data_IF_240430576483
#
_entry.id   IF_240430576483
#
_cell.length_a   1.000
_cell.length_b   1.000
_cell.length_c   1.000
_cell.angle_alpha   90.00
_cell.angle_beta   90.00
_cell.angle_gamma   90.00
#
_symmetry.space_group_name_H-M   'P 1'
#
loop_
_entity.id
_entity.type
_entity.pdbx_description
1 polymer ?
#
# COMPACT_ATOMS: atom_id res chain seq x y z
N UNK A 1 30.85 10.20 3.18
CA UNK A 1 29.88 9.27 1.70
C UNK A 1 29.12 8.59 2.62
N UNK A 2 27.62 9.19 2.19
CA UNK A 2 26.88 9.18 2.99
C UNK A 2 26.75 6.89 2.54
N UNK A 3 26.94 6.22 3.82
CA UNK A 3 26.53 4.59 3.61
C UNK A 3 25.27 4.49 3.09
N UNK A 4 25.24 3.82 1.60
CA UNK A 4 23.86 3.24 0.72
C UNK A 4 23.04 2.46 1.13
N UNK A 5 23.59 1.99 2.67
CA UNK A 5 22.72 1.08 3.72
C UNK A 5 22.23 1.78 4.34
N UNK A 6 21.80 3.09 4.21
CA UNK A 6 21.08 3.73 5.78
C UNK A 6 20.33 2.87 5.86
N UNK A 7 19.85 2.84 7.45
CA UNK A 7 18.54 2.95 7.65
C UNK A 7 17.31 4.19 6.89
N UNK A 8 16.32 2.67 5.99
CA UNK A 8 15.45 3.81 5.30
C UNK A 8 14.64 4.33 6.35
N UNK A 9 14.35 5.78 6.15
CA UNK A 9 13.09 6.50 7.28
C UNK A 9 12.23 5.81 6.52
N UNK A 10 11.42 5.55 7.70
CA UNK A 10 9.80 5.40 7.85
C UNK A 10 8.88 6.53 8.33
N UNK A 11 8.22 7.22 7.17
CA UNK A 11 7.47 9.01 7.78
C UNK A 11 6.32 7.78 7.55
N UNK A 12 5.09 8.52 8.51
CA UNK A 12 4.17 8.30 9.08
C UNK A 12 3.30 9.66 9.17
N UNK A 13 2.53 9.77 8.46
CA UNK A 13 1.12 11.34 8.49
C UNK A 13 -0.03 10.41 8.45
N UNK A 14 -0.84 11.34 9.30
CA UNK A 14 -2.27 10.72 9.43
C UNK A 14 -2.89 11.88 9.92
N UNK A 15 -3.75 12.19 8.66
CA UNK A 15 -4.68 13.24 8.47
C UNK A 15 -6.22 12.80 8.75
N UNK A 16 -7.43 13.17 9.44
CA UNK A 16 -8.59 12.89 9.97
C UNK A 16 -9.08 14.20 9.89
N UNK A 17 -10.37 14.39 9.15
CA UNK A 17 -11.19 15.49 9.07
C UNK A 17 -12.82 15.07 9.26
N UNK A 18 -13.88 15.62 10.20
CA UNK A 18 -14.98 15.00 10.36
C UNK A 18 -15.85 16.45 10.56
N UNK A 19 -16.86 16.48 9.66
CA UNK A 19 -17.75 17.25 10.18
C UNK A 19 -19.59 15.77 10.68
N UNK A 20 -19.84 17.33 11.46
CA UNK A 20 -21.31 16.34 11.80
C UNK A 20 -22.42 17.31 11.56
N UNK A 21 -23.31 17.17 11.42
CA UNK A 21 -24.38 18.15 10.95
C UNK A 21 -25.73 17.79 11.53
N UNK A 22 -26.66 18.13 12.85
CA UNK A 22 -27.68 17.72 13.29
C UNK A 22 -29.19 18.33 12.82
N UNK A 23 -29.73 18.69 12.39
CA UNK A 23 -30.93 18.70 12.17
C UNK A 23 -32.42 17.98 12.75
N UNK A 24 -32.97 18.97 13.41
CA UNK A 24 -34.25 18.74 14.13
C UNK A 24 -35.45 19.10 12.39
N UNK A 25 -35.77 17.92 12.35
CA UNK A 25 -37.08 18.43 11.15
C UNK A 25 -38.38 18.21 11.42
N UNK A 26 -38.53 17.88 12.74
CA UNK A 26 -39.87 17.75 13.39
C UNK A 26 -39.65 17.66 14.92
N UNK A 27 -41.30 17.75 15.51
CA UNK A 27 -41.14 17.68 17.17
C UNK A 27 -40.40 15.98 17.30
N UNK A 28 -40.81 14.81 16.09
CA UNK A 28 -40.66 13.19 16.17
C UNK A 28 -39.50 13.38 15.24
N UNK A 29 -39.00 13.73 14.92
CA UNK A 29 -38.09 13.55 13.55
C UNK A 29 -36.52 14.14 13.58
N UNK A 30 -35.49 13.71 13.46
CA UNK A 30 -34.01 14.30 13.99
C UNK A 30 -33.49 13.74 12.33
N UNK A 31 -32.57 14.44 11.72
CA UNK A 31 -31.59 13.95 10.90
C UNK A 31 -30.03 14.40 11.46
N UNK A 32 -29.32 13.27 11.47
CA UNK A 32 -27.45 13.28 11.78
C UNK A 32 -26.96 12.92 10.11
N UNK A 33 -26.15 14.09 9.87
CA UNK A 33 -25.45 13.65 8.44
C UNK A 33 -24.22 13.92 8.97
N UNK A 34 -23.23 12.55 8.74
CA UNK A 34 -21.83 12.44 8.87
C UNK A 34 -20.85 12.69 7.83
N UNK A 35 -19.79 13.43 7.47
CA UNK A 35 -18.66 13.26 6.53
C UNK A 35 -17.32 13.29 7.12
N UNK A 36 -16.85 12.00 6.98
CA UNK A 36 -15.56 11.63 7.40
C UNK A 36 -14.59 11.63 6.50
N UNK A 37 -13.57 12.42 6.28
CA UNK A 37 -12.10 12.24 5.32
C UNK A 37 -10.97 11.55 6.46
N UNK A 38 -10.75 10.93 6.36
CA UNK A 38 -8.64 10.00 6.74
C UNK A 38 -8.09 9.62 5.26
N UNK A 39 -7.02 10.33 5.79
CA UNK A 39 -5.83 10.18 5.27
C UNK A 39 -4.56 9.45 5.55
N UNK A 40 -4.24 8.35 5.19
CA UNK A 40 -2.86 8.07 5.79
C UNK A 40 -1.68 7.90 4.77
N UNK A 41 -0.89 8.24 5.17
CA UNK A 41 0.28 8.39 4.23
C UNK A 41 1.33 7.83 5.05
N UNK A 42 1.94 7.08 3.89
CA UNK A 42 3.63 6.21 4.64
C UNK A 42 4.26 6.24 3.97
N UNK A 43 5.66 7.26 3.66
CA UNK A 43 6.73 6.75 2.74
C UNK A 43 8.06 5.93 3.53
N UNK A 44 8.27 4.62 2.93
CA UNK A 44 9.85 4.53 3.69
C UNK A 44 10.80 4.13 1.90
N UNK A 45 11.94 3.50 2.78
CA UNK A 45 12.76 3.15 1.51
C UNK A 45 14.22 4.26 1.65
N UNK A 46 15.17 3.98 0.81
CA UNK A 46 16.01 4.76 0.65
C UNK A 46 16.23 5.86 0.09
N UNK A 47 16.35 7.34 0.69
CA UNK A 47 16.25 8.12 0.05
C UNK A 47 17.76 8.46 -0.58
N UNK A 48 18.71 8.03 -0.10
CA UNK A 48 20.13 8.34 -0.17
C UNK A 48 20.78 8.23 -1.53
N UNK A 49 20.17 7.24 -2.49
CA UNK A 49 20.08 6.71 -3.43
C UNK A 49 19.35 7.05 -4.97
N UNK A 50 18.20 7.69 -4.29
CA UNK A 50 17.06 8.37 -5.15
C UNK A 50 18.13 9.13 -6.26
N UNK A 51 17.46 8.93 -7.45
CA UNK A 51 18.43 9.82 -8.49
C UNK A 51 19.48 9.67 -9.28
N UNK A 52 20.15 8.14 -8.75
CA UNK A 52 21.71 8.18 -8.98
C UNK A 52 21.40 7.25 -10.34
N UNK A 53 22.01 7.84 -11.13
CA UNK A 53 22.75 7.39 -12.91
C UNK A 53 23.16 6.05 -12.33
N UNK A 54 22.62 5.10 -12.66
CA UNK A 54 23.34 3.56 -12.84
C UNK A 54 24.49 3.19 -14.36
N UNK A 55 24.31 4.18 -14.68
CA UNK A 55 25.44 3.92 -15.88
C UNK A 55 26.79 4.30 -15.52
N UNK A 56 26.46 4.97 -14.14
CA UNK A 56 27.91 5.76 -13.27
C UNK A 56 29.03 4.00 -12.77
N UNK A 57 28.19 3.31 -12.63
CA UNK A 57 28.57 1.97 -12.41
C UNK A 57 29.26 0.89 -13.73
N UNK A 58 29.12 1.04 -15.07
CA UNK A 58 29.10 0.71 -15.75
C UNK A 58 28.11 0.06 -16.45
N UNK A 59 26.88 -0.02 -16.09
CA UNK A 59 25.82 -0.95 -16.51
C UNK A 59 25.41 -0.02 -17.91
N UNK A 60 25.18 -1.36 -18.65
CA UNK A 60 24.53 -1.26 -20.07
C UNK A 60 23.85 -0.13 -20.36
N UNK A 61 24.03 0.84 -20.93
CA UNK A 61 22.46 1.86 -20.79
C UNK A 61 21.40 1.64 -22.19
N UNK A 62 21.73 0.30 -22.42
CA UNK A 62 20.39 -0.13 -23.02
C UNK A 62 19.65 -0.70 -22.35
N UNK A 63 20.25 -1.99 -20.94
CA UNK A 63 19.58 -2.27 -19.62
C UNK A 63 18.85 -1.14 -19.23
N UNK A 64 19.60 0.25 -18.52
CA UNK A 64 19.03 1.35 -17.21
C UNK A 64 18.61 1.98 -18.67
N UNK A 65 18.04 1.88 -20.00
CA UNK A 65 16.63 2.69 -20.39
C UNK A 65 15.26 1.92 -20.20
N UNK A 66 15.62 1.22 -19.53
CA UNK A 66 14.39 0.25 -19.04
C UNK A 66 14.14 0.49 -18.09
N UNK A 67 14.86 1.09 -16.98
CA UNK A 67 14.61 1.22 -15.56
C UNK A 67 13.20 2.20 -15.56
N UNK A 68 12.60 2.05 -14.47
CA UNK A 68 11.48 3.25 -13.84
C UNK A 68 11.84 4.16 -13.35
N UNK A 69 12.77 3.99 -12.35
CA UNK A 69 12.94 4.82 -11.24
C UNK A 69 14.66 5.10 -11.05
N UNK A 70 15.76 5.81 -11.60
CA UNK A 70 16.57 6.04 -11.10
C UNK A 70 16.98 6.10 -9.37
N UNK A 71 17.49 4.82 -9.17
CA UNK A 71 18.12 4.10 -7.77
C UNK A 71 19.66 3.90 -7.35
N UNK A 72 20.55 3.74 -6.33
CA UNK A 72 21.68 3.65 -6.27
C UNK A 72 21.31 1.71 -6.38
N UNK A 73 21.46 0.91 -7.15
CA UNK A 73 21.36 -0.42 -7.43
C UNK A 73 21.56 -1.43 -6.07
N UNK A 74 20.73 -2.04 -5.96
CA UNK A 74 21.36 -3.10 -4.65
C UNK A 74 22.36 -4.15 -5.33
N UNK A 75 23.68 -4.46 -4.43
CA UNK A 75 24.41 -5.24 -4.51
C UNK A 75 24.22 -6.44 -3.10
N UNK A 76 24.10 -7.64 -3.43
CA UNK A 76 23.87 -8.42 -2.11
C UNK A 76 25.29 -9.50 -2.43
N UNK A 77 26.12 -9.70 -1.47
CA UNK A 77 27.54 -10.75 -1.59
C UNK A 77 27.25 -11.64 -0.41
N UNK A 78 27.31 -12.68 -1.53
CA UNK A 78 27.41 -14.32 0.20
C UNK A 78 28.88 -13.82 1.52
N UNK A 79 28.34 -13.84 2.15
CA UNK A 79 29.05 -14.36 3.18
C UNK A 79 29.68 -12.14 3.79
N UNK A 80 28.95 -11.53 3.09
CA UNK A 80 29.43 -9.95 3.03
C UNK A 80 27.95 -9.48 3.28
N UNK A 81 28.05 -7.73 4.36
CA UNK A 81 26.99 -6.86 3.88
C UNK A 81 26.59 -6.35 2.51
N UNK A 82 25.42 -6.45 2.69
CA UNK A 82 24.70 -5.96 1.02
C UNK A 82 24.68 -4.42 1.13
N UNK A 83 25.07 -3.96 -0.42
CA UNK A 83 25.24 -2.43 -0.30
C UNK A 83 24.05 -1.91 -1.36
N UNK A 84 23.40 -0.63 -1.19
CA UNK A 84 22.45 -0.41 -1.99
C UNK A 84 21.08 -0.48 -0.82
N UNK A 85 19.72 -0.13 -1.36
CA UNK A 85 18.76 -0.69 -1.17
C UNK A 85 16.86 -0.82 -1.42
N UNK A 86 16.47 -1.12 -1.53
CA UNK A 86 15.14 -1.16 -1.84
C UNK A 86 14.49 0.74 -2.34
N UNK A 87 14.05 0.99 -3.59
CA UNK A 87 13.79 2.22 -3.68
C UNK A 87 12.87 3.17 -3.14
N UNK A 88 12.76 4.23 -2.72
CA UNK A 88 12.04 4.96 -1.71
C UNK A 88 10.57 5.25 -2.39
N UNK A 89 9.14 4.94 -1.72
CA UNK A 89 8.03 4.68 -2.06
C UNK A 89 6.96 5.02 -1.58
N UNK A 90 6.55 6.07 -1.39
CA UNK A 90 4.98 6.71 -1.25
C UNK A 90 3.80 5.81 -0.92
N UNK A 91 3.15 5.35 0.10
CA UNK A 91 1.80 4.87 0.05
C UNK A 91 0.83 5.95 0.71
N UNK A 92 -0.13 5.68 -0.10
CA UNK A 92 -1.48 6.76 0.53
C UNK A 92 -2.60 6.13 1.03
N UNK A 93 -3.39 5.98 1.89
CA UNK A 93 -4.77 5.38 1.95
C UNK A 93 -5.67 6.56 2.34
N UNK A 94 -6.31 6.61 1.34
CA UNK A 94 -7.20 7.56 1.77
C UNK A 94 -8.89 6.87 1.86
N UNK A 95 -9.71 7.62 3.22
CA UNK A 95 -11.26 6.60 3.17
C UNK A 95 -12.00 8.13 3.19
N UNK A 96 -13.20 8.15 2.71
CA UNK A 96 -14.24 8.97 2.24
C UNK A 96 -14.96 8.36 3.25
N UNK A 97 -16.49 9.32 3.87
CA UNK A 97 -17.11 8.42 4.38
C UNK A 97 -18.33 9.11 4.55
N UNK A 98 -19.62 9.16 4.37
CA UNK A 98 -21.29 9.47 4.16
C UNK A 98 -22.24 8.78 5.01
N UNK A 99 -22.39 8.82 6.06
CA UNK A 99 -23.58 8.68 6.81
C UNK A 99 -24.84 9.55 7.20
N UNK A 100 -26.16 9.70 6.61
CA UNK A 100 -26.87 10.21 6.60
C UNK A 100 -28.18 9.30 7.44
N UNK A 101 -28.09 9.81 8.84
CA UNK A 101 -28.99 8.49 9.52
C UNK A 101 -30.39 9.22 10.27
N UNK A 102 -31.48 8.99 10.62
CA UNK A 102 -32.52 9.75 10.75
C UNK A 102 -33.35 8.87 11.87
N UNK A 103 -33.66 9.19 12.48
CA UNK A 103 -34.46 9.13 14.02
C UNK A 103 -35.44 9.96 13.86
N UNK A 104 -36.76 8.61 14.42
CA UNK A 104 -38.05 9.04 14.53
C UNK A 104 -38.87 8.38 15.23
N UNK A 105 -39.82 9.02 16.12
CA UNK A 105 -40.57 8.72 17.71
C UNK A 105 -41.87 8.78 16.41
N UNK A 106 -42.81 7.32 17.02
CA UNK A 106 -43.75 7.39 16.00
C UNK A 106 -44.75 6.74 17.20
N UNK A 107 -45.32 7.12 18.01
CA UNK A 107 -46.47 6.45 19.35
C UNK A 107 -45.23 6.06 19.73
N UNK A 108 -45.03 4.52 20.37
CA UNK A 108 -44.82 3.60 20.88
C UNK A 108 -43.51 3.35 20.43
N UNK A 109 -42.84 3.52 19.30
CA UNK A 109 -42.06 3.26 18.04
C UNK A 109 -40.83 4.38 18.11
N UNK A 110 -39.84 4.11 18.15
CA UNK A 110 -38.84 4.94 18.12
C UNK A 110 -37.57 4.30 17.28
N UNK A 111 -37.63 4.73 15.91
CA UNK A 111 -37.27 3.90 14.81
C UNK A 111 -35.93 4.94 14.25
N UNK A 112 -34.88 3.79 13.84
CA UNK A 112 -33.46 4.56 13.54
C UNK A 112 -33.56 3.99 12.62
N UNK A 113 -33.77 5.06 11.08
CA UNK A 113 -32.77 4.39 10.28
C UNK A 113 -31.96 5.58 9.18
N UNK A 114 -31.25 4.58 8.21
CA UNK A 114 -29.76 5.66 7.55
C UNK A 114 -29.06 4.41 6.53
N UNK A 115 -27.87 5.23 6.13
CA UNK A 115 -27.06 4.62 5.07
C UNK A 115 -25.96 4.96 5.50
N UNK A 116 -24.95 4.31 4.66
CA UNK A 116 -23.34 4.42 4.69
C UNK A 116 -22.70 4.38 3.72
N UNK A 117 -22.15 4.97 2.65
CA UNK A 117 -21.22 5.28 1.83
C UNK A 117 -19.63 5.29 2.42
N UNK A 118 -18.82 4.48 1.83
CA UNK A 118 -17.67 4.94 1.97
C UNK A 118 -16.79 4.74 0.52
N UNK A 119 -16.03 4.81 0.34
CA UNK A 119 -15.01 5.35 -0.74
C UNK A 119 -13.59 4.58 -0.60
N UNK A 120 -12.84 4.15 -0.60
CA UNK A 120 -11.50 3.62 -0.06
C UNK A 120 -10.53 3.73 -1.32
N UNK A 121 -9.38 5.05 -1.38
CA UNK A 121 -8.03 4.80 -2.20
C UNK A 121 -6.79 4.18 -1.60
N UNK A 122 -6.13 3.18 -2.17
CA UNK A 122 -5.21 2.65 -1.97
C UNK A 122 -4.17 2.79 -3.13
N UNK A 123 -3.34 4.20 -2.82
CA UNK A 123 -1.99 4.16 -4.33
C UNK A 123 -0.90 4.00 -3.48
N UNK A 124 0.00 2.86 -4.07
CA UNK A 124 1.05 2.76 -3.63
C UNK A 124 2.27 2.74 -4.97
N UNK A 125 3.22 3.69 -4.20
CA UNK A 125 4.28 3.66 -5.14
C UNK A 125 5.24 2.69 -4.94
N UNK A 126 5.64 1.84 -5.87
CA UNK A 126 6.05 0.56 -5.69
C UNK A 126 7.65 0.82 -5.50
N UNK A 127 7.75 -0.08 -4.54
CA UNK A 127 9.09 -0.62 -4.02
C UNK A 127 9.77 -1.30 -4.43
N UNK A 128 11.05 -1.62 -4.06
CA UNK A 128 11.38 -2.79 -4.57
C UNK A 128 12.98 -2.35 -5.68
N UNK A 129 13.81 -2.98 -6.64
CA UNK A 129 15.09 -2.58 -7.02
C UNK A 129 14.53 -1.95 -8.42
N UNK A 130 14.26 -1.07 -8.43
CA UNK A 130 13.95 -0.75 -9.80
C UNK A 130 15.00 0.46 -11.06
N UNK A 131 15.97 -0.03 -10.14
CA UNK A 131 17.55 0.20 -10.72
C UNK A 131 18.34 -1.16 -10.93
N UNK A 132 17.66 -1.88 -10.07
CA UNK A 132 18.41 -3.84 -10.40
C UNK A 132 18.67 -3.72 -8.56
N UNK A 133 18.74 -5.59 -8.42
CA UNK A 133 19.07 -5.92 -7.43
C UNK A 133 19.71 -7.45 -8.03
N UNK A 134 21.73 -7.46 -7.98
CA UNK A 134 22.19 -7.76 -8.38
C UNK A 134 23.09 -8.88 -7.15
N UNK A 135 22.63 -10.18 -7.40
CA UNK A 135 23.70 -10.83 -6.10
C UNK A 135 24.77 -11.95 -6.54
N UNK A 136 25.90 -11.91 -6.45
CA UNK A 136 26.68 -12.38 -6.55
C UNK A 136 27.85 -13.30 -5.05
N UNK A 137 27.84 -14.59 -5.43
CA UNK A 137 28.26 -15.61 -4.61
C UNK A 137 29.53 -15.67 -5.23
N UNK A 138 30.18 -16.70 -4.61
CA UNK A 138 31.33 -17.51 -4.66
C UNK A 138 31.58 -18.52 -5.67
N UNK A 139 30.75 -18.90 -6.78
CA UNK A 139 30.45 -20.09 -7.56
C UNK A 139 31.40 -19.85 -8.48
N UNK A 140 31.67 -18.48 -9.09
CA UNK A 140 32.52 -18.01 -10.40
C UNK A 140 34.00 -18.01 -10.02
N UNK A 141 34.09 -18.10 -8.48
CA UNK A 141 35.71 -17.70 -8.30
C UNK A 141 36.25 -19.11 -7.58
N UNK A 142 35.12 -20.02 -7.40
CA UNK A 142 35.47 -21.26 -6.96
C UNK A 142 37.06 -22.32 -7.90
N UNK A 143 37.85 -22.84 -7.12
CA UNK A 143 38.79 -23.75 -7.52
C UNK A 143 37.90 -24.94 -8.35
N UNK A 144 36.51 -25.16 -8.39
CA UNK A 144 35.71 -26.00 -9.26
C UNK A 144 34.68 -25.24 -9.12
N UNK A 145 34.09 -24.90 -10.62
CA UNK A 145 32.72 -24.42 -10.37
C UNK A 145 31.52 -25.21 -10.39
N UNK A 146 31.83 -26.92 -10.53
CA UNK A 146 30.64 -27.51 -10.80
C UNK A 146 30.67 -28.23 -9.20
N UNK A 147 31.61 -28.28 -8.83
CA UNK A 147 31.61 -28.82 -7.24
C UNK A 147 31.77 -27.89 -5.69
N UNK A 148 30.54 -27.69 -4.84
CA UNK A 148 30.45 -26.88 -4.03
C UNK A 148 31.75 -26.90 -2.88
N UNK A 149 32.61 -25.97 -3.01
CA UNK A 149 33.87 -25.72 -1.97
C UNK A 149 33.45 -24.64 -1.29
N UNK A 150 33.46 -25.21 0.12
CA UNK A 150 33.41 -24.32 1.41
C UNK A 150 34.72 -23.37 1.39
N UNK A 151 36.25 -23.97 1.00
CA UNK A 151 37.09 -23.57 0.63
C UNK A 151 38.11 -22.48 -0.07
N UNK A 152 36.96 -22.53 -1.09
CA UNK A 152 37.87 -21.37 -2.27
C UNK A 152 36.46 -20.42 -3.19
N UNK A 153 36.76 -19.58 -3.27
CA UNK A 153 36.13 -18.78 -3.89
C UNK A 153 35.50 -17.18 -2.95
N UNK A 154 35.57 -16.58 -3.91
CA UNK A 154 35.19 -15.25 -2.56
C UNK A 154 33.94 -14.95 -3.57
N UNK A 155 32.80 -13.80 -3.04
CA UNK A 155 31.71 -12.95 -3.89
C UNK A 155 31.90 -11.66 -3.93
N UNK A 156 33.34 -11.20 -3.46
CA UNK A 156 33.89 -9.88 -3.93
C UNK A 156 34.67 -10.23 -5.29
N UNK A 157 35.59 -10.73 -5.02
CA UNK A 157 36.12 -11.91 -6.29
C UNK A 157 35.10 -11.96 -7.88
N UNK A 158 34.18 -12.35 -7.30
CA UNK A 158 32.95 -12.39 -8.22
C UNK A 158 32.46 -11.41 -9.14
N UNK A 159 32.41 -10.13 -8.13
CA UNK A 159 31.80 -8.87 -8.32
C UNK A 159 32.65 -8.25 -8.94
N UNK A 160 33.90 -8.11 -8.81
CA UNK A 160 35.09 -7.50 -9.86
C UNK A 160 35.63 -8.15 -10.94
N UNK A 161 34.66 -9.74 -10.80
CA UNK A 161 34.89 -10.17 -12.57
C UNK A 161 33.50 -9.62 -13.76
N UNK A 162 32.21 -8.83 -12.41
CA UNK A 162 31.44 -8.12 -13.20
C UNK A 162 30.35 -9.11 -13.88
N UNK A 163 30.43 -10.61 -13.26
CA UNK A 163 29.24 -11.75 -13.49
C UNK A 163 28.68 -11.70 -12.41
N UNK A 164 27.04 -11.14 -12.29
CA UNK A 164 26.31 -11.83 -11.12
C UNK A 164 26.18 -12.73 -11.16
N UNK A 165 25.54 -13.58 -10.04
CA UNK A 165 25.37 -15.03 -9.87
C UNK A 165 23.74 -14.96 -9.92
N UNK A 166 23.10 -13.68 -9.91
CA UNK A 166 21.34 -13.45 -10.03
C UNK A 166 21.28 -11.82 -10.28
N UNK A 167 20.40 -11.73 -11.29
CA UNK A 167 20.26 -10.62 -11.06
C UNK A 167 18.69 -10.36 -11.44
N UNK A 168 17.67 -9.21 -10.59
CA UNK A 168 16.59 -8.65 -11.25
C UNK A 168 16.14 -7.45 -11.31
N UNK A 169 15.49 -6.99 -12.03
CA UNK A 169 14.81 -5.50 -12.06
C UNK A 169 13.38 -5.48 -11.91
N UNK A 170 12.83 -4.53 -11.35
CA UNK A 170 11.93 -4.89 -10.55
C UNK A 170 10.76 -3.48 -11.80
N UNK A 171 10.13 -3.44 -12.43
CA UNK A 171 9.03 -2.66 -13.42
C UNK A 171 8.15 -2.12 -12.10
N UNK A 172 8.06 -1.08 -11.90
CA UNK A 172 7.11 -0.56 -10.77
C UNK A 172 6.11 0.07 -11.77
N UNK A 173 4.77 -0.35 -11.24
CA UNK A 173 3.37 0.11 -11.85
C UNK A 173 3.22 0.90 -11.12
N UNK A 174 3.48 1.61 -9.85
CA UNK A 174 2.68 1.81 -8.88
C UNK A 174 1.13 2.15 -8.90
N UNK A 175 0.46 0.92 -8.76
CA UNK A 175 -1.02 0.85 -8.81
C UNK A 175 -1.63 1.69 -7.92
N UNK A 176 -3.02 2.19 -8.09
CA UNK A 176 -4.20 3.23 -7.30
C UNK A 176 -5.13 2.26 -7.26
N UNK A 177 -5.66 1.60 -6.41
CA UNK A 177 -6.42 1.14 -6.41
C UNK A 177 -7.89 1.60 -5.38
N UNK A 178 -8.93 1.22 -5.98
CA UNK A 178 -10.35 2.20 -5.27
C UNK A 178 -11.67 0.50 -5.25
N UNK A 179 -12.10 0.78 -3.78
CA UNK A 179 -13.56 0.19 -3.40
C UNK A 179 -14.00 1.25 -2.95
N UNK A 180 -15.59 0.39 -3.20
CA UNK A 180 -16.64 1.14 -2.62
C UNK A 180 -17.09 0.29 -1.32
N UNK A 181 -17.81 0.68 -0.10
CA UNK A 181 -18.23 0.04 0.79
C UNK A 181 -19.67 0.72 0.64
N UNK A 182 -21.18 -0.04 0.39
CA UNK A 182 -22.34 0.52 0.82
C UNK A 182 -23.00 -0.08 2.31
N UNK A 183 -23.51 0.46 3.16
CA UNK A 183 -24.42 -0.22 3.90
C UNK A 183 -25.79 0.83 4.03
N UNK A 184 -26.92 0.11 4.69
CA UNK A 184 -28.17 0.51 4.79
C UNK A 184 -28.63 -0.55 6.12
N UNK A 185 -29.39 0.71 7.38
CA UNK A 185 -30.10 0.03 8.24
C UNK A 185 -31.41 0.71 8.66
N UNK A 186 -31.99 -0.56 9.29
CA UNK A 186 -33.41 -0.22 9.77
C UNK A 186 -33.06 -0.74 11.53
N UNK A 187 -33.77 0.48 12.29
CA UNK A 187 -33.82 -0.22 13.66
C UNK A 187 -35.05 0.09 14.59
N UNK A 188 -36.00 -0.50 15.23
CA UNK A 188 -37.25 -0.61 16.19
C UNK A 188 -37.10 -0.39 17.43
N UNK A 189 -37.33 0.52 18.52
CA UNK A 189 -37.80 0.33 19.62
C UNK A 189 -38.49 0.39 20.18
N UNK A 190 -39.47 -0.73 19.98
CA UNK A 190 -40.51 -0.24 20.24
C UNK A 190 -41.02 -0.61 21.86
N UNK A 191 -41.71 0.02 22.33
CA UNK A 191 -42.42 -0.12 23.68
C UNK A 191 -43.68 -0.85 23.75
N UNK A 192 -43.79 -2.06 23.74
CA UNK A 192 -44.66 -2.86 23.69
C UNK A 192 -45.78 -2.64 25.16
N UNK A 193 -45.56 -2.61 26.32
CA UNK A 193 -45.97 -2.03 27.39
C UNK A 193 -45.41 -1.37 28.34
N UNK A 194 -45.70 -0.70 29.54
CA UNK A 194 -45.01 -0.08 30.61
C UNK A 194 -43.67 -1.16 30.95
N UNK A 195 -43.46 -2.17 30.97
CA UNK A 195 -42.66 -3.14 31.46
C UNK A 195 -42.11 -4.14 29.97
N UNK A 196 -42.30 -3.70 29.41
CA UNK A 196 -41.79 -5.14 28.18
C UNK A 196 -41.23 -3.94 26.68
N UNK A 197 -40.29 -3.55 26.68
CA UNK A 197 -39.77 -3.14 24.97
C UNK A 197 -39.02 -4.46 24.39
N UNK A 198 -39.35 -4.03 22.68
CA UNK A 198 -39.06 -4.78 21.78
C UNK A 198 -37.80 -3.91 21.38
N UNK A 199 -36.53 -4.41 20.75
CA UNK A 199 -35.67 -3.82 20.00
C UNK A 199 -35.55 -5.08 18.77
N UNK A 200 -35.46 -4.71 17.65
CA UNK A 200 -35.27 -5.02 16.58
C UNK A 200 -34.76 -4.28 15.12
N UNK A 201 -34.09 -5.06 14.64
CA UNK A 201 -33.26 -3.83 13.56
C UNK A 201 -32.55 -5.00 11.92
N UNK A 202 -32.63 -4.46 10.69
CA UNK A 202 -31.78 -5.00 10.14
C UNK A 202 -31.04 -4.51 9.44
N UNK A 203 -29.97 -4.54 8.73
CA UNK A 203 -28.73 -4.40 8.82
C UNK A 203 -28.27 -4.69 7.09
N UNK A 204 -27.73 -4.41 5.86
CA UNK A 204 -27.21 -4.98 4.86
C UNK A 204 -26.34 -4.05 4.94
N UNK A 205 -25.17 -5.14 3.90
CA UNK A 205 -24.27 -4.38 3.68
C UNK A 205 -23.01 -4.94 2.73
N UNK A 206 -22.40 -4.25 1.57
CA UNK A 206 -21.86 -4.85 0.81
C UNK A 206 -20.62 -4.02 0.78
N UNK A 207 -19.44 -4.78 -0.17
CA UNK A 207 -18.11 -4.09 -0.70
C UNK A 207 -17.70 -4.53 -1.79
N UNK A 208 -17.25 -3.58 -2.84
CA UNK A 208 -16.71 -3.50 -4.27
C UNK A 208 -15.94 -3.89 -4.03
N UNK A 209 -15.32 -5.00 -5.18
CA UNK A 209 -13.79 -5.94 -5.27
C UNK A 209 -13.05 -4.78 -5.87
N UNK A 210 -11.73 -4.71 -5.57
CA UNK A 210 -10.64 -3.86 -5.44
C UNK A 210 -10.59 -3.22 -7.13
N UNK A 211 -10.63 -1.77 -7.62
CA UNK A 211 -10.07 -1.29 -9.34
C UNK A 211 -9.45 -0.36 -9.18
N UNK A 212 -8.40 -0.66 -10.02
CA UNK A 212 -7.26 -0.33 -10.38
C UNK A 212 -7.95 0.77 -11.32
N UNK A 213 -7.34 1.90 -10.83
CA UNK A 213 -8.41 3.15 -11.28
C UNK A 213 -7.67 3.48 -12.83
N UNK A 214 -6.54 3.37 -12.76
CA UNK A 214 -6.18 3.80 -14.61
C UNK A 214 -5.32 2.34 -15.37
N UNK A 215 -6.15 1.38 -14.96
CA UNK A 215 -5.59 0.07 -15.58
C UNK A 215 -4.47 -0.53 -16.21
N UNK A 216 -3.55 -0.66 -14.76
CA UNK A 216 -2.17 -0.99 -14.62
C UNK A 216 -1.99 -1.91 -14.37
N UNK A 217 -2.94 -2.51 -13.51
CA UNK A 217 -2.81 -3.68 -13.41
C UNK A 217 -2.52 -4.88 -14.39
N UNK A 218 -1.48 -6.01 -14.38
CA UNK A 218 -1.62 -6.89 -15.39
C UNK A 218 -2.28 -8.07 -14.86
N UNK A 219 -3.11 -8.60 -15.52
CA UNK A 219 -4.36 -9.55 -15.74
C UNK A 219 -3.75 -10.29 -15.81
N UNK A 220 -2.57 -11.28 -16.10
CA UNK A 220 -2.03 -12.43 -17.11
C UNK A 220 -0.85 -12.38 -18.02
N UNK A 221 -0.75 -13.48 -18.44
CA UNK A 221 0.00 -13.64 -19.71
C UNK A 221 -1.11 -13.98 -20.50
N UNK A 222 -1.03 -12.99 -21.76
CA UNK A 222 -1.48 -13.45 -23.20
C UNK A 222 -0.59 -14.29 -23.86
N UNK A 223 -1.52 -15.28 -24.18
CA UNK A 223 -0.55 -16.44 -24.92
C UNK A 223 -1.04 -16.42 -26.60
#
# INVERSE_FOLDING_TARGET
VAEPTGNAPLLRNGRNVMMNWTSTISPTMTFDFRFGLNRWEEAGGNTIGAGFDPKKLGIDPALVAQFTKFQFPRFDFQDYQSVGSDAFGPGTRDSYSLQPNFNKVLGRHFIKFGAEARQYNLNNAGRGYPSGQWSFNKNWTQANAQRADAASGNAIATFLLGIPSSAQVQKNIDPAYRHFYYAGFIQDDWKLTSRLSLNFGLRWDTETGNLERFNRQVNGLDF
#
